data_IF_227553200573
#
_entry.id   IF_227553200573
#
_cell.length_a   1.000
_cell.length_b   1.000
_cell.length_c   1.000
_cell.angle_alpha   90.00
_cell.angle_beta   90.00
_cell.angle_gamma   90.00
#
_symmetry.space_group_name_H-M   'P 1'
#
loop_
_entity.id
_entity.type
_entity.pdbx_description
1 polymer ?
#
# COMPACT_ATOMS: atom_id res chain seq x y z
N UNK A 1 -8.36 -4.85 -10.34
CA UNK A 1 -7.52 -4.01 -9.95
C UNK A 1 -8.29 -3.30 -8.29
N UNK A 2 -9.54 -3.58 -8.55
CA UNK A 2 -10.14 -3.27 -7.26
C UNK A 2 -10.31 -4.70 -5.94
N UNK A 3 -9.60 -5.87 -6.50
CA UNK A 3 -8.96 -6.43 -5.39
C UNK A 3 -7.48 -6.51 -4.51
N UNK A 4 -6.65 -5.47 -5.44
CA UNK A 4 -5.22 -5.06 -4.97
C UNK A 4 -5.54 -4.73 -3.98
N UNK A 5 -4.99 -4.97 -2.57
CA UNK A 5 -4.36 -4.56 -1.38
C UNK A 5 -3.37 -3.22 -1.28
N UNK A 6 -1.99 -4.07 -2.11
CA UNK A 6 -0.96 -3.20 -2.39
C UNK A 6 -0.32 -4.14 -3.43
N UNK A 7 0.98 -3.53 -3.42
CA UNK A 7 2.19 -3.75 -4.59
C UNK A 7 3.50 -3.71 -3.41
N UNK A 8 4.26 -4.51 -3.54
CA UNK A 8 5.40 -4.52 -2.71
C UNK A 8 6.57 -5.33 -3.93
N UNK A 9 8.03 -4.90 -2.82
CA UNK A 9 9.02 -5.19 -3.63
C UNK A 9 9.09 -6.11 -2.52
N UNK A 10 9.38 -7.73 -3.41
CA UNK A 10 10.14 -9.20 -2.28
C UNK A 10 11.18 -10.08 -3.10
N UNK A 11 12.20 -10.27 -3.20
CA UNK A 11 12.97 -11.09 -3.70
C UNK A 11 14.01 -10.62 -4.80
N UNK A 12 13.48 -9.06 -5.18
CA UNK A 12 13.81 -8.42 -6.64
C UNK A 12 12.81 -8.96 -7.41
N UNK A 13 11.57 -9.26 -6.94
CA UNK A 13 10.40 -8.79 -7.88
C UNK A 13 9.12 -7.82 -7.24
N UNK A 14 8.35 -7.85 -8.11
CA UNK A 14 7.32 -7.00 -7.43
C UNK A 14 5.89 -8.00 -7.53
N UNK A 15 5.75 -7.93 -6.01
CA UNK A 15 4.37 -8.61 -5.86
C UNK A 15 2.93 -7.70 -5.73
N UNK A 16 1.76 -8.17 -6.05
CA UNK A 16 0.37 -7.69 -6.02
C UNK A 16 -0.17 -8.71 -5.28
N UNK A 17 -0.42 -8.03 -3.90
CA UNK A 17 -1.46 -8.68 -3.01
C UNK A 17 -2.91 -8.78 -3.18
N UNK A 18 -3.53 -9.29 -2.98
CA UNK A 18 -5.05 -9.44 -3.17
C UNK A 18 -5.54 -9.42 -1.60
N UNK A 19 -6.55 -10.10 -1.33
CA UNK A 19 -6.88 -10.79 -0.38
C UNK A 19 -6.94 -11.93 -0.07
N UNK A 20 -6.40 -13.08 -0.45
CA UNK A 20 -6.48 -14.23 -0.68
C UNK A 20 -5.14 -14.97 -1.46
N UNK A 21 -4.50 -13.66 -2.48
CA UNK A 21 -3.64 -14.47 -3.47
C UNK A 21 -2.58 -13.19 -3.44
N UNK A 22 -1.62 -13.38 -3.76
CA UNK A 22 -0.12 -13.01 -4.46
C UNK A 22 0.34 -13.20 -6.08
N UNK A 23 0.23 -12.10 -6.65
CA UNK A 23 1.05 -12.03 -8.14
C UNK A 23 2.15 -11.75 -8.30
N UNK A 24 3.16 -12.35 -9.03
CA UNK A 24 4.18 -11.82 -9.71
C UNK A 24 3.94 -10.47 -10.50
N UNK A 25 4.33 -9.53 -10.76
CA UNK A 25 3.95 -8.31 -11.84
C UNK A 25 5.58 -8.31 -12.48
N UNK A 26 5.31 -8.05 -13.84
CA UNK A 26 7.07 -7.46 -14.06
C UNK A 26 6.97 -5.97 -14.38
N UNK A 27 6.36 -5.35 -14.26
CA UNK A 27 6.67 -3.60 -13.83
C UNK A 27 7.00 -3.76 -12.73
N UNK A 28 8.10 -2.15 -12.71
CA UNK A 28 9.08 -1.34 -11.86
C UNK A 28 8.14 -0.79 -10.68
N UNK A 29 7.66 -0.61 -9.68
CA UNK A 29 7.10 0.17 -8.59
C UNK A 29 7.11 1.55 -9.22
N UNK A 30 8.16 2.39 -9.74
CA UNK A 30 8.05 3.63 -9.70
C UNK A 30 7.11 3.56 -11.47
N UNK A 31 6.64 2.49 -12.46
CA UNK A 31 6.00 2.14 -13.20
C UNK A 31 4.74 2.28 -13.28
N UNK A 32 4.21 1.60 -11.64
CA UNK A 32 3.37 1.68 -11.25
C UNK A 32 2.54 3.28 -10.84
N UNK A 33 3.75 4.10 -10.31
CA UNK A 33 2.81 5.07 -10.08
C UNK A 33 2.22 5.56 -11.06
N UNK A 34 2.87 5.99 -12.20
CA UNK A 34 2.32 6.78 -13.35
C UNK A 34 0.98 5.64 -13.62
N UNK A 35 1.01 4.60 -13.47
CA UNK A 35 -0.01 3.51 -14.35
C UNK A 35 -1.28 3.29 -13.23
N UNK A 36 -1.31 3.69 -11.85
CA UNK A 36 -2.26 3.40 -10.82
C UNK A 36 -2.96 4.38 -11.15
N UNK A 37 -4.34 4.32 -10.66
CA UNK A 37 -5.41 4.87 -10.53
C UNK A 37 -5.11 5.69 -8.93
N UNK A 38 -5.86 7.10 -8.93
CA UNK A 38 -5.28 8.02 -8.10
C UNK A 38 -5.33 7.57 -6.00
N UNK A 39 -6.59 5.82 -6.61
CA UNK A 39 -6.41 5.33 -4.86
C UNK A 39 -5.02 4.98 -4.74
N UNK A 40 -4.12 4.73 -5.40
CA UNK A 40 -3.12 4.16 -5.50
C UNK A 40 -1.72 4.88 -4.37
N UNK A 41 -1.43 4.44 -3.66
CA UNK A 41 -0.17 5.58 -2.80
C UNK A 41 1.13 4.87 -2.68
N UNK A 42 1.85 5.15 -2.86
CA UNK A 42 3.39 4.70 -2.21
C UNK A 42 3.23 5.14 -0.97
N UNK A 43 3.64 4.05 0.17
CA UNK A 43 3.75 4.48 1.21
C UNK A 43 4.99 4.31 1.76
N UNK A 44 6.40 3.31 0.89
CA UNK A 44 7.55 3.60 1.41
C UNK A 44 8.33 3.55 0.26
N UNK A 45 9.49 3.03 -0.04
CA UNK A 45 10.84 2.76 -1.61
C UNK A 45 10.48 1.48 -1.87
N UNK A 46 9.32 0.47 -1.36
CA UNK A 46 9.64 -0.90 -1.73
C UNK A 46 7.69 -1.05 -1.84
N UNK A 47 6.98 0.12 -1.17
CA UNK A 47 5.21 -0.49 -1.64
C UNK A 47 4.56 0.65 -1.98
N UNK A 48 3.39 0.23 -2.70
CA UNK A 48 2.75 1.16 -3.56
C UNK A 48 1.15 0.59 -2.81
N UNK A 49 0.32 1.33 -1.60
CA UNK A 49 -0.93 0.67 -1.66
C UNK A 49 -2.08 0.85 -1.67
N UNK A 50 -3.25 0.47 -2.09
CA UNK A 50 -4.66 1.02 -2.50
C UNK A 50 -5.83 1.43 -1.20
N UNK A 51 -5.56 2.74 -0.91
CA UNK A 51 -6.15 3.98 0.16
C UNK A 51 -7.66 3.55 0.21
N UNK A 52 -8.18 2.87 -0.72
CA UNK A 52 -9.70 2.39 -0.53
C UNK A 52 -10.03 1.22 0.12
N UNK A 53 -9.01 0.05 0.44
CA UNK A 53 -8.88 -1.07 0.68
C UNK A 53 -8.05 -0.82 2.27
N UNK A 54 -7.71 0.38 2.84
CA UNK A 54 -7.57 0.32 4.34
C UNK A 54 -8.65 0.30 5.41
N UNK A 55 -8.47 -1.07 6.32
CA UNK A 55 -9.25 -1.18 7.20
C UNK A 55 -8.52 0.11 8.83
N UNK A 56 -7.28 -0.05 9.00
CA UNK A 56 -6.35 0.39 9.58
C UNK A 56 -5.70 1.61 9.42
N UNK A 57 -4.85 2.53 10.26
CA UNK A 57 -3.51 3.09 9.99
C UNK A 57 -3.22 3.04 11.17
N UNK A 58 -2.28 2.37 12.18
CA UNK A 58 -2.28 2.28 13.44
C UNK A 58 -0.18 2.25 13.55
N UNK A 59 -0.38 4.09 14.53
CA UNK A 59 0.98 4.62 14.84
C UNK A 59 1.52 4.44 15.77
N UNK A 60 3.18 4.17 16.00
CA UNK A 60 3.69 4.12 17.05
C UNK A 60 4.89 5.26 16.68
N UNK A 61 5.54 5.71 17.82
CA UNK A 61 6.80 6.35 17.44
C UNK A 61 8.39 5.97 17.09
N UNK A 62 7.81 4.19 16.63
CA UNK A 62 9.15 3.93 16.19
C UNK A 62 8.26 3.39 14.37
N UNK A 63 7.18 3.35 14.48
CA UNK A 63 6.62 2.67 13.09
C UNK A 63 5.38 2.90 12.73
N UNK A 64 4.90 2.69 11.26
CA UNK A 64 3.50 3.39 11.05
C UNK A 64 3.09 1.74 10.45
N UNK A 65 1.96 1.65 10.50
CA UNK A 65 1.41 -0.13 10.15
C UNK A 65 -0.28 0.10 9.73
N UNK A 66 -0.22 -0.64 8.20
CA UNK A 66 -1.93 -0.47 7.65
C UNK A 66 -2.26 -1.53 7.76
N UNK A 67 -3.42 -1.99 8.19
CA UNK A 67 -4.20 -2.96 8.02
C UNK A 67 -5.31 -3.03 7.17
N UNK A 68 -5.86 -4.57 6.03
CA UNK A 68 -6.46 -4.04 5.26
C UNK A 68 -7.68 -4.70 5.32
N UNK A 69 -8.35 -4.11 4.40
CA UNK A 69 -10.36 -4.82 4.82
C UNK A 69 -10.43 -6.24 4.56
N UNK A 70 -11.17 -7.33 4.84
CA UNK A 70 -11.15 -8.83 4.33
C UNK A 70 -10.06 -9.27 4.34
N UNK A 71 -8.34 -9.03 5.09
CA UNK A 71 -7.20 -9.65 5.19
C UNK A 71 -6.78 -9.68 6.33
N UNK A 72 -5.34 -10.15 6.45
CA UNK A 72 -4.65 -10.31 7.43
C UNK A 72 -3.27 -9.53 7.02
N UNK A 73 -2.88 -9.71 6.14
CA UNK A 73 -2.14 -9.08 5.55
C UNK A 73 -1.57 -7.27 5.92
N UNK A 74 -0.33 -7.33 6.34
CA UNK A 74 -0.28 -5.84 6.41
C UNK A 74 0.98 -4.84 5.96
N UNK A 75 1.34 -4.11 5.90
CA UNK A 75 2.64 -3.13 5.56
C UNK A 75 2.78 -2.09 6.38
N UNK A 76 4.17 -1.81 6.18
CA UNK A 76 4.43 -0.86 7.36
C UNK A 76 4.67 0.03 5.78
N UNK A 77 4.66 1.63 6.68
CA UNK A 77 4.30 2.83 5.80
C UNK A 77 6.00 3.64 6.23
N UNK A 78 6.72 4.13 6.19
CA UNK A 78 7.88 4.70 5.84
C UNK A 78 7.42 6.29 6.60
N UNK A 79 8.31 6.59 7.06
CA UNK A 79 7.94 7.92 8.03
C UNK A 79 7.69 9.01 7.03
N UNK A 80 8.96 9.17 5.77
CA UNK A 80 8.53 9.98 5.12
C UNK A 80 6.90 10.64 4.38
N UNK A 81 6.14 8.83 4.03
CA UNK A 81 5.04 8.76 3.90
C UNK A 81 3.96 9.22 4.53
N UNK A 82 4.07 8.74 5.63
CA UNK A 82 2.90 8.78 6.83
C UNK A 82 2.08 9.72 6.91
N UNK A 83 2.89 10.88 6.72
CA UNK A 83 1.91 12.69 6.57
C UNK A 83 0.89 12.66 5.95
N UNK A 84 1.23 12.37 4.85
CA UNK A 84 0.58 12.41 3.22
C UNK A 84 -0.43 11.43 3.33
N UNK A 85 -0.36 9.91 3.80
CA UNK A 85 -1.29 8.82 3.87
C UNK A 85 -2.04 8.97 4.67
N UNK A 86 -1.97 9.70 6.29
CA UNK A 86 -3.09 10.29 6.93
C UNK A 86 -4.07 11.57 6.59
N UNK A 87 -3.22 12.48 6.00
CA UNK A 87 -4.07 13.19 5.20
C UNK A 87 -4.94 12.95 4.48
N UNK A 88 -4.60 12.10 3.55
CA UNK A 88 -5.07 11.36 1.98
C UNK A 88 -6.78 10.45 2.96
N UNK A 89 -6.48 10.07 4.57
CA UNK A 89 -7.76 9.41 4.74
C UNK A 89 -8.28 10.12 5.41
N UNK A 90 -8.12 11.55 5.49
CA UNK A 90 -8.86 12.12 6.35
C UNK A 90 -9.62 13.01 5.30
N UNK A 91 -8.93 13.06 4.74
CA UNK A 91 -10.04 14.02 3.44
C UNK A 91 -11.25 13.65 2.49
N UNK A 92 -11.61 12.21 3.22
CA UNK A 92 -12.02 11.09 2.43
C UNK A 92 -12.78 10.63 3.47
N UNK A 93 -12.77 11.05 5.08
CA UNK A 93 -14.16 11.48 5.52
C UNK A 93 -15.08 12.09 5.66
#
# INVERSE_FOLDING_TARGET
>A
MNDILFFETEDRQINAHTVDDIFEIHHRLYELEDLLPANFMRISKSAILNTTKIFALTHSISNSLVAFQHSRKQVYVSRKYYKLLKERLEERR
#
